data_IF_659146593217
#
_entry.id   IF_659146593217
#
_cell.length_a   1.000
_cell.length_b   1.000
_cell.length_c   1.000
_cell.angle_alpha   90.00
_cell.angle_beta   90.00
_cell.angle_gamma   90.00
#
_symmetry.space_group_name_H-M   'P 1'
#
loop_
_entity.id
_entity.type
_entity.pdbx_description
1 polymer ?
#
# COMPACT_ATOMS: atom_id res chain seq x y z
N UNK A 1 -5.21 -31.09 -7.37
CA UNK A 1 -5.56 -29.92 -6.34
C UNK A 1 -5.49 -28.92 -7.50
N UNK A 2 -6.42 -27.89 -7.66
CA UNK A 2 -5.93 -27.02 -8.40
C UNK A 2 -6.41 -25.90 -7.26
N UNK A 3 -5.42 -24.28 -8.05
CA UNK A 3 -5.37 -22.69 -7.44
C UNK A 3 -6.27 -22.24 -8.32
N UNK A 4 -7.04 -21.77 -7.75
CA UNK A 4 -7.86 -20.50 -8.49
C UNK A 4 -7.89 -18.90 -7.68
N UNK A 5 -8.02 -17.92 -8.12
CA UNK A 5 -8.71 -16.82 -7.38
C UNK A 5 -10.07 -16.92 -6.85
N UNK A 6 -9.91 -16.37 -6.04
CA UNK A 6 -11.18 -16.86 -4.78
C UNK A 6 -12.81 -16.21 -5.51
N UNK A 7 -12.60 -14.63 -6.70
CA UNK A 7 -13.95 -14.70 -7.08
C UNK A 7 -13.86 -16.12 -7.97
N UNK A 8 -13.60 -16.65 -8.71
CA UNK A 8 -13.85 -17.76 -9.80
C UNK A 8 -13.75 -19.57 -8.62
N UNK A 9 -13.25 -19.63 -7.46
CA UNK A 9 -13.74 -20.34 -6.85
C UNK A 9 -14.88 -21.20 -6.72
N UNK A 10 -15.70 -20.25 -6.50
CA UNK A 10 -17.64 -20.68 -6.83
C UNK A 10 -17.82 -21.67 -7.81
N UNK A 11 -17.26 -20.81 -9.11
CA UNK A 11 -17.93 -21.01 -10.15
C UNK A 11 -17.12 -22.37 -11.22
N UNK A 12 -15.57 -22.77 -10.61
CA UNK A 12 -15.19 -23.65 -10.40
C UNK A 12 -15.95 -24.76 -9.59
N UNK A 13 -16.31 -25.01 -8.74
CA UNK A 13 -16.59 -25.87 -7.91
C UNK A 13 -17.64 -26.07 -8.28
N UNK A 14 -18.83 -25.36 -9.14
CA UNK A 14 -20.08 -25.67 -9.31
C UNK A 14 -19.69 -26.78 -10.65
N UNK A 15 -18.97 -25.86 -11.69
CA UNK A 15 -18.32 -26.89 -12.78
C UNK A 15 -18.17 -28.34 -12.49
N UNK A 16 -17.20 -28.62 -11.38
CA UNK A 16 -16.19 -29.39 -11.19
C UNK A 16 -17.69 -30.47 -10.87
N UNK A 17 -18.64 -29.95 -9.87
CA UNK A 17 -19.95 -30.51 -9.39
C UNK A 17 -20.79 -30.99 -10.72
N UNK A 18 -21.00 -30.24 -11.76
CA UNK A 18 -21.87 -30.76 -12.59
C UNK A 18 -21.32 -31.60 -13.08
N UNK A 19 -19.74 -31.46 -13.91
CA UNK A 19 -18.77 -31.96 -14.92
C UNK A 19 -18.46 -33.42 -14.56
N UNK A 20 -18.71 -33.87 -13.02
CA UNK A 20 -17.74 -34.78 -12.50
C UNK A 20 -18.78 -36.32 -12.63
N UNK A 21 -19.47 -35.71 -12.91
CA UNK A 21 -20.76 -37.37 -13.46
C UNK A 21 -20.98 -38.24 -12.16
N UNK A 22 -20.93 -37.44 -11.16
CA UNK A 22 -21.29 -38.11 -9.70
C UNK A 22 -22.48 -37.68 -8.91
N UNK A 23 -23.36 -39.10 -8.94
CA UNK A 23 -24.62 -39.27 -8.31
C UNK A 23 -24.09 -38.71 -6.84
N UNK A 24 -25.25 -37.36 -6.71
CA UNK A 24 -25.31 -37.26 -4.71
C UNK A 24 -24.49 -38.81 -3.96
N UNK A 25 -25.06 -39.68 -4.06
CA UNK A 25 -24.87 -40.54 -3.45
C UNK A 25 -23.33 -41.20 -3.47
N UNK A 26 -22.58 -40.75 -4.49
CA UNK A 26 -20.98 -41.71 -4.64
C UNK A 26 -20.17 -40.83 -3.83
N UNK A 27 -20.14 -39.94 -2.86
CA UNK A 27 -19.40 -39.61 -1.60
C UNK A 27 -18.29 -38.91 -1.88
N UNK A 28 -18.14 -38.18 -3.21
CA UNK A 28 -17.10 -37.58 -3.95
C UNK A 28 -17.74 -36.13 -2.94
N UNK A 29 -16.48 -35.45 -1.86
CA UNK A 29 -16.05 -34.42 -1.59
C UNK A 29 -15.24 -33.28 -2.07
N UNK A 30 -15.42 -32.30 -2.28
CA UNK A 30 -14.67 -31.08 -2.57
C UNK A 30 -13.98 -30.44 -1.42
N UNK A 31 -12.96 -30.33 -0.74
CA UNK A 31 -12.73 -29.15 0.07
C UNK A 31 -11.48 -28.12 -0.80
N UNK A 32 -12.06 -26.90 -0.06
CA UNK A 32 -11.44 -25.87 -0.72
C UNK A 32 -10.82 -25.02 0.56
N UNK A 33 -9.57 -25.14 0.77
CA UNK A 33 -8.61 -24.14 1.26
C UNK A 33 -8.14 -22.93 0.93
N UNK A 34 -8.21 -21.95 1.67
CA UNK A 34 -7.58 -20.71 1.56
C UNK A 34 -6.14 -20.85 1.17
N UNK A 35 -5.93 -19.68 0.46
CA UNK A 35 -3.92 -19.85 0.33
C UNK A 35 -3.78 -18.24 -0.19
N UNK A 36 -2.92 -18.06 0.72
CA UNK A 36 -2.19 -16.50 1.00
C UNK A 36 -1.27 -15.64 -0.14
N UNK A 37 -0.36 -16.82 -0.36
CA UNK A 37 0.39 -16.90 -1.43
C UNK A 37 1.02 -18.20 -1.93
N UNK A 38 1.00 -17.61 -3.37
CA UNK A 38 1.70 -19.02 -4.55
C UNK A 38 3.00 -18.00 -4.84
N UNK A 39 3.88 -19.12 -4.85
CA UNK A 39 5.41 -18.93 -5.20
C UNK A 39 5.94 -19.87 -6.78
N UNK A 40 6.36 -19.12 -7.29
CA UNK A 40 6.44 -19.79 -8.84
C UNK A 40 8.54 -20.68 -8.65
N UNK A 41 8.33 -21.16 -8.36
CA UNK A 41 9.76 -21.85 -7.93
C UNK A 41 11.26 -21.79 -9.22
N UNK A 42 10.72 -21.58 -10.46
CA UNK A 42 11.66 -21.42 -11.39
C UNK A 42 12.15 -20.09 -11.90
N UNK A 43 10.78 -18.75 -11.40
CA UNK A 43 11.21 -17.64 -11.45
C UNK A 43 11.59 -17.27 -9.85
N UNK A 44 11.43 -17.63 -8.99
CA UNK A 44 10.72 -17.18 -7.37
C UNK A 44 10.29 -15.49 -7.22
N UNK A 45 8.96 -15.86 -8.27
CA UNK A 45 8.57 -14.69 -8.63
C UNK A 45 6.92 -15.13 -7.55
N UNK A 46 6.59 -14.87 -6.44
CA UNK A 46 5.73 -14.72 -5.71
C UNK A 46 4.20 -14.15 -5.82
N UNK A 47 3.25 -14.27 -6.27
CA UNK A 47 1.82 -14.06 -6.47
C UNK A 47 1.06 -13.88 -5.04
N UNK A 48 0.99 -12.74 -4.76
CA UNK A 48 0.15 -12.17 -3.24
C UNK A 48 -1.80 -12.10 -4.23
N UNK A 49 -2.47 -13.16 -3.79
CA UNK A 49 -4.01 -12.81 -4.28
C UNK A 49 -4.60 -11.64 -3.92
N UNK A 50 -3.94 -10.63 -3.55
CA UNK A 50 -4.66 -9.21 -3.34
C UNK A 50 -5.80 -8.92 -4.48
N UNK A 51 -6.74 -8.98 -4.05
CA UNK A 51 -8.90 -8.67 -4.72
C UNK A 51 -8.61 -7.35 -4.86
N UNK A 52 -7.91 -6.55 -6.07
CA UNK A 52 -8.02 -5.30 -6.24
C UNK A 52 -9.23 -5.02 -6.63
N UNK A 53 -10.39 -4.48 -5.89
CA UNK A 53 -11.45 -4.14 -6.42
C UNK A 53 -11.06 -2.66 -7.06
N UNK A 54 -11.34 -2.88 -8.60
CA UNK A 54 -11.02 -1.91 -9.70
C UNK A 54 -11.80 -0.85 -9.28
N UNK A 55 -12.45 0.22 -8.47
CA UNK A 55 -12.97 1.26 -8.32
C UNK A 55 -11.59 2.45 -8.48
N UNK A 56 -11.51 3.31 -9.34
CA UNK A 56 -10.29 4.19 -10.27
C UNK A 56 -9.94 4.92 -8.92
N UNK A 57 -8.64 4.19 -8.53
CA UNK A 57 -7.74 4.95 -7.87
C UNK A 57 -6.44 5.35 -8.81
N UNK A 58 -6.24 6.66 -8.40
CA UNK A 58 -4.59 6.75 -9.37
C UNK A 58 -3.87 6.34 -9.30
N UNK A 59 -2.63 5.42 -10.47
CA UNK A 59 -1.86 4.77 -10.92
C UNK A 59 -1.19 4.46 -9.37
N UNK A 60 -1.22 3.08 -8.83
CA UNK A 60 -0.18 2.63 -7.42
C UNK A 60 1.22 3.16 -7.89
N UNK A 61 1.70 4.38 -7.09
CA UNK A 61 2.85 4.52 -7.30
C UNK A 61 4.11 3.13 -6.96
N UNK A 62 4.58 2.47 -7.62
CA UNK A 62 5.71 1.62 -7.64
C UNK A 62 6.53 2.04 -7.02
N UNK A 63 6.94 1.67 -5.82
CA UNK A 63 7.28 2.12 -4.52
C UNK A 63 8.52 1.10 -4.51
N UNK A 64 9.76 1.46 -4.28
CA UNK A 64 10.90 0.06 -4.35
C UNK A 64 10.43 -0.71 -3.44
N UNK A 65 10.70 -2.41 -3.63
CA UNK A 65 10.09 -3.36 -2.83
C UNK A 65 10.81 -3.29 -1.53
N UNK A 66 12.02 -2.61 -0.54
CA UNK A 66 12.48 -2.64 0.13
C UNK A 66 12.76 -0.98 0.85
N UNK A 67 11.78 -0.31 1.34
CA UNK A 67 12.07 0.90 2.16
C UNK A 67 12.53 0.49 3.27
N UNK A 68 14.03 0.56 3.74
CA UNK A 68 14.86 0.62 5.29
C UNK A 68 14.28 1.63 6.43
N UNK A 69 13.25 2.61 5.65
CA UNK A 69 12.64 3.88 6.49
C UNK A 69 11.93 2.58 7.54
N UNK A 70 12.02 3.38 8.56
CA UNK A 70 11.39 2.72 9.70
C UNK A 70 9.75 3.13 9.61
N UNK A 71 8.77 2.43 10.17
CA UNK A 71 7.08 2.78 9.87
C UNK A 71 6.81 4.32 9.86
N UNK A 72 7.44 4.59 11.07
CA UNK A 72 6.90 6.04 11.35
C UNK A 72 7.58 7.11 9.79
N UNK A 73 9.29 7.14 9.19
CA UNK A 73 9.33 7.28 7.83
C UNK A 73 7.93 7.32 6.96
N UNK A 74 8.14 6.03 7.01
CA UNK A 74 7.66 5.86 5.95
C UNK A 74 5.68 6.26 5.84
N UNK A 75 4.51 6.62 7.11
CA UNK A 75 3.89 6.85 7.59
C UNK A 75 3.98 8.74 6.65
N UNK A 76 5.20 9.55 7.61
CA UNK A 76 5.30 10.97 7.29
C UNK A 76 5.43 11.06 5.49
N UNK A 77 6.46 10.40 4.97
CA UNK A 77 6.32 10.47 3.53
C UNK A 77 5.11 9.89 2.84
N UNK A 78 4.48 9.08 3.22
CA UNK A 78 3.04 8.84 2.57
C UNK A 78 2.43 10.76 2.73
N UNK A 79 2.10 10.97 3.77
CA UNK A 79 1.13 12.08 4.26
C UNK A 79 1.88 13.08 3.37
N UNK A 80 3.12 13.55 2.95
CA UNK A 80 3.83 14.00 2.45
C UNK A 80 3.89 14.25 1.08
N UNK A 81 3.72 13.21 0.56
CA UNK A 81 2.72 12.68 -1.08
C UNK A 81 1.52 13.10 -0.90
N UNK A 82 0.44 12.98 -0.48
CA UNK A 82 -0.63 12.94 -0.73
C UNK A 82 -0.76 14.55 -0.32
N UNK A 83 -0.15 14.91 0.40
CA UNK A 83 -0.19 17.12 0.25
C UNK A 83 0.28 17.48 -1.03
N UNK A 84 1.83 16.69 -1.51
CA UNK A 84 2.12 16.98 -2.91
C UNK A 84 1.42 17.14 -4.02
N UNK A 85 0.60 15.64 -4.18
CA UNK A 85 -0.58 15.69 -5.18
C UNK A 85 -1.25 16.14 -5.35
N UNK A 86 -2.11 16.37 -4.11
CA UNK A 86 -3.08 17.42 -4.16
C UNK A 86 -3.33 18.86 -4.44
N UNK A 87 -1.76 19.63 -4.26
CA UNK A 87 -1.51 21.15 -4.28
C UNK A 87 -0.60 21.01 -5.82
N UNK A 88 -0.03 20.21 -6.74
CA UNK A 88 1.21 20.10 -7.12
C UNK A 88 0.68 21.06 -8.03
N UNK A 89 -0.03 21.72 -8.86
CA UNK A 89 -0.22 22.77 -9.64
C UNK A 89 0.47 24.09 -8.92
N UNK A 90 -0.20 24.29 -7.86
CA UNK A 90 0.08 25.25 -7.00
C UNK A 90 1.39 25.35 -6.79
N UNK A 91 2.26 24.11 -6.29
CA UNK A 91 3.65 24.43 -5.80
C UNK A 91 4.26 24.63 -7.02
N UNK A 92 3.98 24.40 -8.29
CA UNK A 92 4.88 24.05 -9.84
C UNK A 92 4.46 25.71 -10.00
N UNK A 93 3.88 26.44 -9.78
CA UNK A 93 3.63 27.61 -10.21
C UNK A 93 4.38 29.07 -9.62
N UNK A 94 3.53 28.72 -8.04
CA UNK A 94 3.93 29.77 -7.23
C UNK A 94 5.41 29.35 -6.20
N UNK A 95 5.67 27.92 -5.85
CA UNK A 95 7.31 27.63 -5.09
C UNK A 95 8.31 27.27 -6.30
N UNK A 96 8.04 27.09 -7.14
CA UNK A 96 8.90 26.45 -8.83
C UNK A 96 9.25 25.36 -8.56
N UNK A 97 8.44 24.86 -7.45
CA UNK A 97 8.74 23.13 -6.87
C UNK A 97 8.23 22.11 -8.38
N UNK A 98 9.55 21.30 -8.73
CA UNK A 98 9.08 20.60 -9.82
C UNK A 98 8.91 19.28 -9.40
N UNK A 99 9.77 18.53 -8.28
CA UNK A 99 9.39 17.18 -7.91
C UNK A 99 8.91 16.74 -6.32
N UNK A 100 8.43 16.04 -6.38
CA UNK A 100 8.32 15.62 -5.01
C UNK A 100 10.09 15.58 -4.22
N UNK A 101 10.74 15.04 -4.56
CA UNK A 101 12.00 15.39 -4.12
C UNK A 101 12.42 16.90 -3.29
N UNK A 102 11.81 17.57 -4.24
CA UNK A 102 12.04 19.41 -4.43
C UNK A 102 10.54 19.88 -3.00
N UNK A 103 10.04 19.18 -2.90
CA UNK A 103 8.77 19.87 -1.76
C UNK A 103 9.23 18.83 -0.80
N UNK A 104 9.91 17.86 -0.58
CA UNK A 104 10.13 17.34 0.77
C UNK A 104 11.67 18.44 1.08
N UNK A 105 12.45 18.45 0.35
CA UNK A 105 13.81 19.35 0.48
C UNK A 105 13.27 20.54 0.80
N UNK A 106 12.30 21.47 -0.15
CA UNK A 106 11.72 22.76 0.75
C UNK A 106 10.94 22.42 1.90
N UNK A 107 10.13 21.76 2.47
CA UNK A 107 9.67 21.52 3.49
C UNK A 107 10.66 21.04 4.64
N UNK A 108 11.99 20.36 4.79
CA UNK A 108 13.02 20.72 5.38
C UNK A 108 13.67 21.70 5.81
N UNK A 109 14.19 22.48 4.64
CA UNK A 109 14.71 23.83 4.43
C UNK A 109 13.86 24.71 5.14
N UNK A 110 12.75 25.01 5.60
CA UNK A 110 11.92 25.33 6.07
C UNK A 110 11.88 25.63 7.48
N UNK A 111 12.16 24.49 7.90
CA UNK A 111 11.59 24.43 9.32
C UNK A 111 13.03 23.88 9.76
N UNK A 112 14.02 23.76 9.45
CA UNK A 112 15.21 23.74 9.73
C UNK A 112 15.51 25.00 11.00
N UNK A 113 15.48 25.87 10.26
CA UNK A 113 15.91 27.59 11.17
C UNK A 113 14.77 27.82 12.18
N UNK A 114 13.37 26.94 12.57
CA UNK A 114 12.83 26.50 13.34
C UNK A 114 13.05 26.12 14.64
N UNK A 115 13.89 24.82 14.10
CA UNK A 115 14.09 23.67 14.90
C UNK A 115 15.48 24.17 15.90
N UNK A 116 16.34 25.08 15.08
CA UNK A 116 17.27 25.10 15.51
C UNK A 116 17.28 26.85 16.66
N UNK A 117 16.20 27.34 16.41
CA UNK A 117 15.93 28.18 17.46
C UNK A 117 14.97 27.75 18.81
N UNK A 118 14.32 26.62 18.60
CA UNK A 118 13.81 25.84 19.66
C UNK A 118 14.72 25.02 20.54
N UNK A 119 16.22 24.74 20.18
CA UNK A 119 17.09 23.87 20.21
C UNK A 119 18.11 24.87 21.20
N UNK A 120 17.91 26.34 20.80
CA UNK A 120 18.90 26.94 21.21
C UNK A 120 18.07 27.45 22.37
N UNK A 121 17.06 27.16 22.92
CA UNK A 121 16.15 28.50 23.82
C UNK A 121 15.26 26.66 24.38
N UNK A 122 16.54 25.87 25.49
CA UNK A 122 15.83 24.99 25.78
C UNK A 122 14.31 24.57 27.15
N UNK A 123 13.67 25.79 26.90
CA UNK A 123 12.85 26.48 27.70
C UNK A 123 11.04 26.36 26.93
N UNK A 124 11.10 25.14 25.87
CA UNK A 124 9.92 25.22 25.39
C UNK A 124 9.42 23.83 25.57
N UNK A 125 8.43 23.61 26.70
CA UNK A 125 7.72 22.23 27.10
C UNK A 125 7.36 21.73 25.53
N UNK A 126 7.55 20.38 25.43
CA UNK A 126 6.62 19.80 24.60
C UNK A 126 5.28 19.38 24.85
N UNK A 127 4.46 20.78 24.23
CA UNK A 127 3.24 20.27 24.04
C UNK A 127 3.16 19.11 22.66
N UNK A 128 2.84 17.65 23.61
CA UNK A 128 2.51 16.02 22.76
C UNK A 128 0.75 16.72 22.14
N UNK A 129 1.23 16.70 21.70
CA UNK A 129 -0.32 17.12 20.27
C UNK A 129 -0.57 16.12 19.32
N UNK A 130 0.27 14.78 20.34
CA UNK A 130 -0.73 13.15 19.96
C UNK A 130 -1.66 12.56 20.50
N UNK A 131 -2.54 13.35 20.67
CA UNK A 131 -4.17 13.17 21.27
C UNK A 131 -4.67 13.92 20.74
N UNK A 132 -5.18 13.39 19.47
CA UNK A 132 -6.57 13.90 18.99
C UNK A 132 -6.55 13.15 17.45
N UNK A 133 -7.45 11.42 17.71
CA UNK A 133 -8.16 10.64 16.55
C UNK A 133 -9.29 10.53 16.94
#
# INVERSE_FOLDING_TARGET
>A
EMVVPDKDARRVVDMISKNSGLTANHGGKIFVSEMDEVVDMETNDATQDLELVLDEKPKPITLPKRSRFVPLQKFTLHKLQVIYEENKDTLRTDYRIKSFSDFVNHCIMKYLPTLEKQLKNPTIVYENNFGDF
#
